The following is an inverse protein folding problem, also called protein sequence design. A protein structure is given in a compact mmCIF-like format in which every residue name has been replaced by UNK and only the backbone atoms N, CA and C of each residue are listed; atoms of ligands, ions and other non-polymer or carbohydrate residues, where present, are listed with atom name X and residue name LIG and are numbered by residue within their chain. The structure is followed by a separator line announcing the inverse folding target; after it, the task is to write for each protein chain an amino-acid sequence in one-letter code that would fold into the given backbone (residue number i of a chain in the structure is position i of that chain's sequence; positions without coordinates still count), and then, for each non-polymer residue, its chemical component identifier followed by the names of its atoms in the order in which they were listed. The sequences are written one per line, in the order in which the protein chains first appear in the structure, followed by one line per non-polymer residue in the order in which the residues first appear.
data_IF_976979020049
#
_entry.id   IF_976979020049
#
_cell.length_a   1.000
_cell.length_b   1.000
_cell.length_c   1.000
_cell.angle_alpha   90.00
_cell.angle_beta   90.00
_cell.angle_gamma   90.00
#
_symmetry.space_group_name_H-M   'P 1'
#
loop_
_entity.id
_entity.type
_entity.pdbx_description
1 polymer ?
#
# COMPACT_ATOMS: atom_id res chain seq x y z
N UNK A 1 -13.76 3.90 -2.54
CA UNK A 1 -12.70 5.18 -2.46
C UNK A 1 -12.68 5.42 -4.65
N UNK A 2 -12.54 6.71 -4.23
CA UNK A 2 -12.58 7.39 -5.91
C UNK A 2 -11.60 6.45 -6.91
N UNK A 3 -12.14 7.03 -8.20
CA UNK A 3 -11.33 6.91 -9.78
C UNK A 3 -9.92 7.17 -9.73
N UNK A 4 -9.86 8.49 -8.79
CA UNK A 4 -8.53 8.70 -9.14
C UNK A 4 -7.50 7.83 -8.12
N UNK A 5 -7.44 7.54 -7.06
CA UNK A 5 -6.90 7.27 -5.57
C UNK A 5 -6.58 5.63 -6.61
N UNK A 6 -7.70 4.87 -6.75
CA UNK A 6 -7.65 3.69 -7.36
C UNK A 6 -6.72 3.47 -8.60
N UNK A 7 -6.29 4.57 -9.39
CA UNK A 7 -5.59 4.28 -10.54
C UNK A 7 -4.27 4.52 -9.63
N UNK A 8 -4.28 5.17 -8.77
CA UNK A 8 -3.12 5.78 -7.95
C UNK A 8 -2.48 4.68 -7.59
N UNK A 9 -3.12 3.97 -6.70
CA UNK A 9 -2.80 2.61 -6.26
C UNK A 9 -2.28 1.55 -6.99
N UNK A 10 -3.48 1.70 -8.39
CA UNK A 10 -2.79 0.68 -9.17
C UNK A 10 -1.10 0.94 -10.11
N UNK A 11 -0.59 2.16 -9.95
CA UNK A 11 0.31 2.32 -9.93
C UNK A 11 1.67 1.89 -8.90
N UNK A 12 0.83 2.04 -7.84
CA UNK A 12 1.69 1.34 -6.55
C UNK A 12 1.80 -0.09 -6.70
N UNK A 13 0.61 -0.81 -7.14
CA UNK A 13 1.12 -1.92 -7.57
C UNK A 13 1.84 -2.40 -9.23
N UNK A 14 2.36 -1.55 -9.82
CA UNK A 14 3.32 -1.49 -10.89
C UNK A 14 4.52 -1.36 -10.01
N UNK A 15 4.76 -0.56 -9.64
CA UNK A 15 5.98 -0.39 -8.77
C UNK A 15 6.50 -1.05 -8.38
N UNK A 16 5.69 -1.72 -7.51
CA UNK A 16 5.76 -2.91 -6.54
C UNK A 16 6.15 -4.21 -7.38
N UNK A 17 5.45 -4.93 -8.46
CA UNK A 17 5.59 -5.58 -9.42
C UNK A 17 7.49 -5.18 -9.73
N UNK A 18 8.12 -4.17 -10.22
CA UNK A 18 9.25 -3.95 -10.88
C UNK A 18 10.16 -4.52 -9.62
N UNK A 19 10.33 -5.22 -8.39
CA UNK A 19 10.99 -5.20 -7.74
C UNK A 19 11.52 -6.81 -7.70
N UNK A 20 10.37 -7.73 -8.55
CA UNK A 20 10.66 -8.86 -9.32
C UNK A 20 11.81 -9.21 -10.54
N UNK A 21 12.52 -8.24 -11.12
CA UNK A 21 13.35 -7.99 -11.61
C UNK A 21 14.60 -7.13 -11.12
N UNK A 22 14.51 -6.50 -10.38
CA UNK A 22 15.58 -5.67 -9.21
C UNK A 22 16.22 -7.39 -8.43
N UNK A 23 17.87 -7.45 -9.14
CA UNK A 23 18.59 -8.14 -8.03
C UNK A 23 19.53 -7.10 -7.33
N UNK A 24 19.45 -6.00 -7.51
CA UNK A 24 20.30 -5.18 -6.24
C UNK A 24 19.50 -4.40 -4.90
N UNK A 25 20.19 -4.71 -3.71
CA UNK A 25 19.49 -4.51 -2.27
C UNK A 25 18.61 -3.12 -2.55
N UNK A 26 19.67 -2.11 -2.49
CA UNK A 26 19.34 -0.97 -2.32
C UNK A 26 18.28 -0.43 -3.21
N UNK A 27 18.28 -0.53 -4.40
CA UNK A 27 17.37 -0.27 -5.45
C UNK A 27 15.85 -1.15 -5.07
N UNK A 28 15.99 -2.32 -4.65
CA UNK A 28 14.61 -2.87 -3.79
C UNK A 28 14.20 -2.16 -2.27
N UNK A 29 15.54 -1.09 -1.80
CA UNK A 29 14.75 -0.94 -0.91
C UNK A 29 14.04 0.42 -1.16
N UNK A 30 15.08 1.36 -2.25
CA UNK A 30 14.07 2.97 -2.82
C UNK A 30 12.82 2.71 -3.62
N UNK A 31 12.69 1.42 -4.03
CA UNK A 31 11.32 0.87 -4.82
C UNK A 31 10.32 0.67 -3.30
N UNK A 32 10.39 0.14 -2.64
CA UNK A 32 9.66 -0.14 -1.31
C UNK A 32 9.26 1.11 -0.62
N UNK A 33 10.18 2.16 -0.26
CA UNK A 33 10.49 3.65 -0.23
C UNK A 33 9.47 4.37 -0.88
N UNK A 34 9.46 4.39 -1.96
CA UNK A 34 8.67 5.29 -3.13
C UNK A 34 6.84 4.59 -3.22
N UNK A 35 6.83 3.60 -2.90
CA UNK A 35 5.77 2.70 -2.61
C UNK A 35 5.23 3.48 -1.76
N UNK A 36 6.02 2.92 -0.56
CA UNK A 36 5.26 3.59 1.04
C UNK A 36 4.55 5.48 0.54
N UNK A 37 5.76 6.06 -0.11
CA UNK A 37 5.12 7.25 0.03
C UNK A 37 3.93 7.51 -0.75
N UNK A 38 3.70 6.59 -2.15
CA UNK A 38 2.50 6.75 -2.81
C UNK A 38 1.41 6.38 -2.04
N UNK A 39 1.44 5.52 -0.99
CA UNK A 39 0.41 4.83 -0.28
C UNK A 39 -0.03 5.79 0.82
N UNK A 40 0.85 6.35 1.46
CA UNK A 40 0.56 7.71 2.47
C UNK A 40 0.26 9.17 1.69
N UNK A 41 0.58 8.67 0.70
CA UNK A 41 -0.66 10.14 -0.30
C UNK A 41 -1.71 9.80 -0.52
N UNK A 42 -1.86 8.41 -0.82
CA UNK A 42 -3.62 7.76 -1.53
C UNK A 42 -4.16 8.01 -0.10
N UNK A 43 -3.79 7.40 1.24
CA UNK A 43 -4.37 7.43 2.47
C UNK A 43 -4.65 8.71 2.72
N UNK A 44 -3.86 9.65 2.68
CA UNK A 44 -3.94 10.89 2.70
C UNK A 44 -5.28 11.69 2.77
N UNK A 45 -5.27 11.35 1.28
CA UNK A 45 -6.39 11.95 0.34
C UNK A 45 -8.05 11.10 0.72
N UNK A 46 -7.79 10.37 0.51
CA UNK A 46 -8.96 9.37 1.62
C UNK A 46 -9.70 9.25 2.93
N UNK A 47 -8.57 9.72 3.47
CA UNK A 47 -9.05 10.32 5.08
C UNK A 47 -9.52 11.96 4.71
N UNK A 48 -8.74 13.15 4.12
CA UNK A 48 -9.42 13.89 4.17
C UNK A 48 -10.92 14.00 3.70
N UNK A 49 -10.98 12.89 2.43
CA UNK A 49 -12.44 12.83 2.21
C UNK A 49 -13.29 12.20 3.11
N UNK A 50 -13.22 11.35 3.67
CA UNK A 50 -13.78 10.63 5.10
C UNK A 50 -14.24 12.18 6.12
N UNK A 51 -12.98 12.57 6.66
CA UNK A 51 -13.28 13.75 7.37
C UNK A 51 -14.06 15.39 6.32
N UNK A 52 -14.22 15.24 5.40
CA UNK A 52 -15.28 15.97 4.55
C UNK A 52 -16.09 15.88 4.48
N UNK A 53 -16.75 14.59 4.37
CA UNK A 53 -18.24 14.12 4.55
C UNK A 53 -19.48 14.74 5.74
N UNK A 54 -20.04 15.29 5.20
CA UNK A 54 -20.90 15.50 6.14
C UNK A 54 -21.58 14.39 7.09
N UNK A 55 -22.09 15.49 8.41
CA UNK A 55 -22.70 14.37 9.27
C UNK A 55 -23.58 13.09 8.94
N UNK A 56 -24.64 13.71 8.16
CA UNK A 56 -25.85 13.18 7.60
C UNK A 56 -25.18 11.92 6.88
N UNK A 57 -24.23 11.10 6.94
CA UNK A 57 -23.37 10.21 5.72
C UNK A 57 -22.28 9.22 7.21
N UNK A 58 -21.82 9.66 8.11
CA UNK A 58 -21.66 9.22 9.09
C UNK A 58 -22.34 7.92 9.72
N UNK A 59 -21.54 6.59 9.79
CA UNK A 59 -22.43 5.46 9.75
C UNK A 59 -23.23 4.91 8.29
N UNK A 60 -22.84 5.56 7.54
CA UNK A 60 -23.52 4.84 6.11
C UNK A 60 -22.33 4.17 5.83
N UNK A 61 -22.50 2.73 4.46
CA UNK A 61 -21.50 2.03 4.40
C UNK A 61 -20.58 2.52 3.13
N UNK A 62 -20.52 3.53 3.25
CA UNK A 62 -19.70 4.32 2.35
C UNK A 62 -18.60 4.86 2.76
N UNK A 63 -18.91 5.41 4.11
CA UNK A 63 -18.05 5.53 5.52
C UNK A 63 -17.30 4.41 5.98
N UNK A 64 -18.46 3.67 6.36
CA UNK A 64 -17.26 2.07 6.89
C UNK A 64 -16.93 2.21 6.02
N UNK A 65 -16.52 1.56 4.71
CA UNK A 65 -16.04 1.78 3.43
C UNK A 65 -14.39 2.50 3.83
N UNK A 66 -14.64 3.52 3.86
CA UNK A 66 -13.69 4.62 3.84
C UNK A 66 -12.65 4.07 5.30
N UNK A 67 -13.33 4.07 6.06
CA UNK A 67 -12.79 3.46 7.35
C UNK A 67 -11.95 2.48 7.36
N UNK A 68 -12.58 1.31 6.26
CA UNK A 68 -11.68 0.26 5.89
C UNK A 68 -10.52 0.28 5.20
N UNK A 69 -10.79 1.50 4.07
CA UNK A 69 -9.60 1.38 3.49
C UNK A 69 -8.80 2.01 3.91
N UNK A 70 -8.85 3.13 4.78
CA UNK A 70 -7.77 3.50 5.34
C UNK A 70 -7.31 2.76 6.57
N UNK A 71 -7.63 1.69 6.87
CA UNK A 71 -6.88 0.59 7.69
C UNK A 71 -6.02 0.01 7.37
N UNK A 72 -6.82 -0.46 5.74
CA UNK A 72 -5.84 -1.46 5.17
C UNK A 72 -4.52 -0.82 4.96
N UNK A 73 -4.89 0.29 4.58
CA UNK A 73 -3.59 1.47 3.84
C UNK A 73 -2.73 1.20 4.92
N UNK A 74 -3.08 1.46 5.73
CA UNK A 74 -2.26 1.87 7.37
C UNK A 74 -1.10 -0.18 7.41
N UNK A 75 -1.81 -1.19 7.41
CA UNK A 75 -1.68 -2.10 7.71
C UNK A 75 -0.80 -2.51 6.19
N UNK A 76 -1.10 -2.07 4.95
CA UNK A 76 0.05 -2.22 3.90
C UNK A 76 1.20 -1.53 3.79
N UNK A 77 1.33 -0.12 4.47
CA UNK A 77 2.29 0.65 4.89
C UNK A 77 3.23 -0.20 5.93
N UNK A 78 2.62 -0.61 6.62
CA UNK A 78 3.27 -1.25 8.01
C UNK A 78 4.22 -2.50 7.44
N UNK A 79 3.51 -2.97 6.86
CA UNK A 79 3.87 -4.38 6.57
C UNK A 79 5.28 -4.19 4.93
N UNK A 80 5.42 -2.98 4.30
CA UNK A 80 6.06 -2.44 4.20
C UNK A 80 7.64 -1.87 5.01
N UNK A 81 6.94 -1.35 5.31
CA UNK A 81 8.17 -0.63 6.51
C UNK A 81 8.99 -2.38 7.24
N UNK A 82 8.26 -3.53 7.30
CA UNK A 82 8.82 -4.67 8.05
C UNK A 82 9.83 -5.29 7.58
N UNK A 83 9.30 -4.76 6.20
CA UNK A 83 9.86 -5.74 4.95
C UNK A 83 11.39 -5.04 4.75
N UNK A 84 11.19 -3.56 4.96
CA UNK A 84 12.61 -2.49 4.63
C UNK A 84 13.35 -2.86 5.59
N UNK A 85 13.35 -3.09 6.72
CA UNK A 85 13.91 -3.54 8.33
C UNK A 85 14.59 -5.22 8.10
N UNK A 86 13.61 -6.31 7.82
CA UNK A 86 13.78 -7.53 7.48
C UNK A 86 15.10 -7.59 6.01
N UNK A 87 15.13 -6.41 5.24
CA UNK A 87 16.14 -6.35 4.00
C UNK A 87 17.55 -5.81 4.51
N UNK A 88 17.09 -5.01 5.33
CA UNK A 88 18.44 -3.67 5.49
C UNK A 88 18.97 -4.84 7.02
N UNK A 89 18.64 -5.51 7.84
CA UNK A 89 19.21 -6.44 8.65
C UNK A 89 19.79 -7.17 8.23
N UNK A 90 19.19 -8.11 6.74
CA UNK A 90 19.64 -9.51 6.58
C UNK A 90 21.10 -9.41 5.72
N UNK A 91 22.10 -10.03 5.75
CA UNK A 91 22.92 -10.33 4.91
C UNK A 91 22.29 -11.39 3.96
N UNK A 92 21.98 -12.05 4.08
CA UNK A 92 21.23 -12.88 2.98
C UNK A 92 19.74 -13.01 2.73
N UNK A 93 18.91 -12.05 2.04
CA UNK A 93 17.87 -11.81 1.70
C UNK A 93 17.60 -13.23 0.92
N UNK A 94 16.64 -14.06 1.12
CA UNK A 94 16.08 -15.19 0.03
C UNK A 94 14.83 -14.17 -0.65
N UNK A 95 15.29 -14.06 -1.55
CA UNK A 95 14.46 -13.35 -2.88
C UNK A 95 13.28 -14.12 -3.30
N UNK A 96 13.24 -15.38 -2.73
CA UNK A 96 11.52 -15.94 -2.85
C UNK A 96 10.66 -15.78 -1.86
N UNK A 97 11.14 -15.48 -0.57
CA UNK A 97 10.58 -14.74 0.66
C UNK A 97 9.93 -13.70 0.44
N UNK A 98 10.70 -13.08 0.12
CA UNK A 98 10.35 -11.22 -0.42
C UNK A 98 9.32 -10.98 -1.56
N UNK A 99 9.86 -12.22 -2.48
CA UNK A 99 8.42 -12.24 -3.43
C UNK A 99 7.10 -12.13 -3.19
N UNK A 100 7.13 -13.68 -1.85
CA UNK A 100 5.17 -13.62 -1.49
C UNK A 100 5.08 -12.94 -1.26
N UNK A 101 5.79 -12.08 -0.48
CA UNK A 101 5.16 -11.21 0.69
C UNK A 101 4.89 -10.29 0.49
N UNK A 102 5.78 -9.67 -1.11
CA UNK A 102 5.50 -8.53 -1.87
C UNK A 102 4.06 -8.75 -3.02
N UNK A 103 3.34 -10.36 -3.22
CA UNK A 103 2.37 -10.44 -3.27
C UNK A 103 1.73 -10.78 -2.93
N UNK A 104 1.55 -10.64 -1.35
CA UNK A 104 0.70 -10.89 -0.43
C UNK A 104 0.17 -9.19 -0.41
N UNK A 105 0.83 -8.15 0.03
CA UNK A 105 0.51 -6.91 -0.38
C UNK A 105 0.37 -6.65 -1.40
N UNK A 106 0.41 -6.93 -2.91
CA UNK A 106 -0.21 -6.66 -3.99
C UNK A 106 -1.66 -7.58 -3.66
N UNK A 107 -2.10 -8.13 -3.41
CA UNK A 107 -3.84 -8.29 -3.16
C UNK A 107 -4.48 -7.81 -2.09
N UNK A 108 -3.53 -7.49 -1.01
CA UNK A 108 -3.98 -6.42 -0.83
C UNK A 108 -4.26 -5.17 -0.64
N UNK A 109 -3.54 -4.25 -1.77
CA UNK A 109 -3.94 -3.64 -2.26
C UNK A 109 -4.65 -3.52 -3.24
N UNK A 110 -4.86 -4.79 -4.03
CA UNK A 110 -5.98 -5.38 -4.52
C UNK A 110 -7.34 -5.06 -4.35
N UNK A 111 -7.78 -5.67 -2.90
CA UNK A 111 -8.93 -5.35 -2.52
C UNK A 111 -9.31 -4.10 -2.22
N UNK A 112 -8.44 -3.32 -1.61
CA UNK A 112 -8.74 -2.13 -1.28
C UNK A 112 -8.97 -1.50 -2.72
N UNK A 113 -8.89 -1.78 -3.66
CA UNK A 113 -8.98 -1.14 -5.23
C UNK A 113 -10.27 -1.75 -5.20
N UNK A 114 -10.87 -2.96 -4.90
CA UNK A 114 -12.37 -3.67 -6.10
C UNK A 114 -13.27 -3.28 -4.90
N UNK A 115 -13.18 -2.54 -3.56
CA UNK A 115 -14.08 -1.91 -2.49
C UNK A 115 -14.85 -0.35 -3.20
#
# INVERSE_FOLDING_TARGET
MNRQRRKDLQNVIKTLRNIFIITDREEVIETLESAIDDLEYVRADEEEARDSMPDSLLFTARYDDMEDNIADLYDITGALCDMIDDIASDERVDASGIKAEIENVIQKIQTVIDR
#
